data_IF_147981068194
#
_entry.id   IF_147981068194
#
_cell.length_a   1.000
_cell.length_b   1.000
_cell.length_c   1.000
_cell.angle_alpha   90.00
_cell.angle_beta   90.00
_cell.angle_gamma   90.00
#
_symmetry.space_group_name_H-M   'P 1'
#
loop_
_entity.id
_entity.type
_entity.pdbx_description
1 polymer ?
#
# COMPACT_ATOMS: atom_id res chain seq x y z
N UNK A 1 -14.07 13.04 -6.74
CA UNK A 1 -14.22 14.20 -6.68
C UNK A 1 -13.16 14.61 -8.01
N UNK A 2 -13.64 15.85 -8.59
CA UNK A 2 -13.57 15.90 -10.10
C UNK A 2 -12.57 17.48 -10.15
N UNK A 3 -11.05 17.60 -9.89
CA UNK A 3 -10.21 18.90 -10.17
C UNK A 3 -9.71 19.20 -10.99
N UNK A 4 -10.08 20.48 -11.70
CA UNK A 4 -9.77 20.97 -12.40
C UNK A 4 -7.94 22.07 -12.29
N UNK A 5 -7.22 21.48 -12.55
CA UNK A 5 -5.06 22.17 -11.65
C UNK A 5 -4.73 23.21 -12.58
N UNK A 6 -4.61 24.29 -12.56
CA UNK A 6 -4.61 25.51 -13.96
C UNK A 6 -3.04 25.81 -12.87
N UNK A 7 -1.88 25.86 -13.61
CA UNK A 7 -0.53 26.26 -13.62
C UNK A 7 -0.05 27.11 -14.62
N UNK A 8 0.09 27.83 -14.44
CA UNK A 8 0.61 29.03 -15.04
C UNK A 8 2.07 29.55 -15.07
N UNK A 9 3.29 29.04 -16.25
CA UNK A 9 4.53 29.06 -15.84
C UNK A 9 5.56 27.83 -14.58
N UNK A 10 4.73 27.06 -14.82
CA UNK A 10 5.05 25.40 -13.71
C UNK A 10 4.91 24.37 -14.64
N UNK A 11 5.44 23.58 -15.20
CA UNK A 11 5.30 22.01 -15.45
C UNK A 11 4.46 21.19 -14.93
N UNK A 12 4.36 21.19 -13.73
CA UNK A 12 3.25 20.40 -12.98
C UNK A 12 3.39 20.60 -11.98
N UNK A 13 2.29 20.83 -11.17
CA UNK A 13 1.46 20.96 -9.50
C UNK A 13 2.05 19.62 -8.65
N UNK A 14 3.25 20.07 -7.63
CA UNK A 14 2.99 18.55 -6.75
C UNK A 14 1.68 18.32 -5.97
N UNK A 15 2.01 16.89 -5.79
CA UNK A 15 0.69 16.40 -5.16
C UNK A 15 0.45 17.07 -3.94
N UNK A 16 1.59 17.55 -3.15
CA UNK A 16 1.63 17.81 -1.80
C UNK A 16 0.83 19.15 -1.82
N UNK A 17 1.67 20.20 -2.92
CA UNK A 17 1.00 21.68 -3.00
C UNK A 17 -0.45 21.05 -2.82
N UNK A 18 -0.84 20.93 -3.45
CA UNK A 18 -2.64 20.30 -3.69
C UNK A 18 -3.57 20.09 -2.76
N UNK A 19 -2.45 18.93 -1.49
CA UNK A 19 -2.71 18.50 -0.73
C UNK A 19 -3.26 19.67 -0.36
N UNK A 20 -2.19 20.03 0.08
CA UNK A 20 -2.20 20.94 1.70
C UNK A 20 -3.73 22.25 1.31
N UNK A 21 -3.80 22.51 -0.06
CA UNK A 21 -4.62 23.86 -0.51
C UNK A 21 -6.22 23.35 -0.08
N UNK A 22 -6.11 21.93 -0.83
CA UNK A 22 -7.32 21.33 -0.03
C UNK A 22 -7.86 21.09 0.98
N UNK A 23 -6.40 20.51 2.07
CA UNK A 23 -6.87 20.24 3.50
C UNK A 23 -7.19 21.72 4.26
N UNK A 24 -6.53 22.79 3.77
CA UNK A 24 -7.14 23.93 4.28
C UNK A 24 -8.28 24.20 3.88
N UNK A 25 -8.93 24.54 2.75
CA UNK A 25 -9.56 24.50 2.11
C UNK A 25 -11.47 23.93 2.91
N UNK A 26 -11.14 23.19 2.68
CA UNK A 26 -12.21 21.56 3.51
C UNK A 26 -12.22 21.19 4.67
N UNK A 27 -10.86 21.58 5.69
CA UNK A 27 -10.39 21.41 6.71
C UNK A 27 -10.25 19.79 6.58
N UNK A 28 -10.23 18.80 5.83
CA UNK A 28 -9.80 17.39 5.60
C UNK A 28 -8.17 17.01 6.00
N UNK A 29 -7.88 15.83 6.20
CA UNK A 29 -6.50 15.89 6.41
C UNK A 29 -6.02 14.59 5.06
N UNK A 30 -6.47 14.53 4.05
CA UNK A 30 -6.40 13.96 2.65
C UNK A 30 -7.11 14.02 1.51
N UNK A 31 -6.06 13.82 0.38
CA UNK A 31 -6.03 14.41 -1.02
C UNK A 31 -7.51 13.08 -1.52
N UNK A 32 -8.57 14.08 -2.35
CA UNK A 32 -9.13 12.74 -3.21
C UNK A 32 -10.51 12.10 -2.30
N UNK A 33 -10.27 12.12 -1.12
CA UNK A 33 -10.95 11.72 -0.11
C UNK A 33 -12.01 12.16 1.25
N UNK A 34 -12.69 12.89 0.48
CA UNK A 34 -13.77 13.36 1.45
C UNK A 34 -14.71 11.91 2.26
N UNK A 35 -13.75 11.28 3.15
CA UNK A 35 -14.40 10.28 3.76
C UNK A 35 -14.32 10.55 5.52
N UNK A 36 -15.02 11.26 5.70
CA UNK A 36 -15.53 11.27 7.68
C UNK A 36 -14.77 9.54 7.87
N UNK A 37 -13.99 9.83 8.80
CA UNK A 37 -14.05 8.34 9.42
C UNK A 37 -12.87 7.05 8.70
N UNK A 38 -11.80 6.96 9.31
CA UNK A 38 -10.65 6.18 8.78
C UNK A 38 -10.97 4.31 8.54
N UNK A 39 -12.35 4.41 8.91
CA UNK A 39 -12.64 2.88 8.28
C UNK A 39 -12.89 2.30 7.24
N UNK A 40 -12.38 3.04 6.00
CA UNK A 40 -12.63 3.03 4.65
C UNK A 40 -10.73 2.08 3.96
N UNK A 41 -10.09 2.54 5.43
CA UNK A 41 -8.23 2.12 4.79
C UNK A 41 -8.01 0.66 4.80
N UNK A 42 -9.53 0.34 5.59
CA UNK A 42 -9.20 -1.64 5.44
C UNK A 42 -10.00 -2.20 3.91
N UNK A 43 -10.73 -1.61 3.33
CA UNK A 43 -10.96 -1.64 1.82
C UNK A 43 -10.31 -1.35 0.78
N UNK A 44 -8.81 -0.41 0.96
CA UNK A 44 -7.99 0.21 0.03
C UNK A 44 -7.21 -0.72 -0.28
N UNK A 45 -6.52 -0.91 -1.62
CA UNK A 45 -5.70 -1.68 -2.02
C UNK A 45 -4.37 -1.52 -1.68
N UNK A 46 -4.08 -2.51 -1.68
CA UNK A 46 -2.69 -2.57 -0.31
C UNK A 46 -1.51 -1.74 -1.41
N UNK A 47 -1.29 -1.37 -2.74
CA UNK A 47 -0.28 -1.05 -3.41
C UNK A 47 -0.79 0.64 -3.19
N UNK A 48 -1.77 0.97 -2.97
CA UNK A 48 -2.01 2.80 -2.47
C UNK A 48 -1.63 2.97 -1.43
N UNK A 49 -2.05 2.19 -0.16
CA UNK A 49 -0.93 2.14 1.37
C UNK A 49 0.58 2.41 0.93
N UNK A 50 1.24 1.14 0.73
CA UNK A 50 2.65 1.43 0.50
C UNK A 50 2.66 2.95 -0.22
N UNK A 51 2.18 3.28 -1.71
CA UNK A 51 2.64 4.67 -2.07
C UNK A 51 2.18 5.88 -1.15
N UNK A 52 1.52 5.59 -0.24
CA UNK A 52 1.09 6.93 0.85
C UNK A 52 1.80 6.62 2.32
N UNK A 53 2.91 5.24 2.40
CA UNK A 53 2.94 5.20 3.52
C UNK A 53 2.85 4.36 4.43
N UNK A 54 1.76 4.12 4.67
CA UNK A 54 0.58 3.70 5.37
C UNK A 54 0.93 1.75 5.57
N UNK A 55 1.47 1.28 4.86
CA UNK A 55 2.12 -0.32 4.67
C UNK A 55 3.34 -0.38 4.04
N UNK A 56 3.98 -1.57 4.33
CA UNK A 56 5.20 -2.12 3.73
C UNK A 56 4.79 -2.90 3.11
N UNK A 57 6.02 -2.44 1.46
CA UNK A 57 6.02 -3.45 0.73
C UNK A 57 6.73 -4.92 1.48
N UNK A 58 6.27 -6.01 0.65
CA UNK A 58 6.64 -7.48 1.36
C UNK A 58 7.58 -7.79 0.07
N UNK A 59 8.81 -7.62 0.25
CA UNK A 59 9.52 -8.66 -1.02
C UNK A 59 9.74 -10.19 -0.41
N UNK A 60 8.82 -10.64 -1.17
CA UNK A 60 9.12 -11.86 -1.06
C UNK A 60 8.82 -11.80 -3.59
N UNK A 61 9.79 -12.78 -3.31
CA UNK A 61 10.09 -13.76 -4.88
C UNK A 61 9.46 -14.57 -4.92
N UNK A 62 8.27 -14.45 -6.55
CA UNK A 62 7.18 -15.43 -6.74
C UNK A 62 7.95 -17.14 -6.78
N UNK A 63 9.24 -17.16 -7.48
CA UNK A 63 9.88 -18.55 -7.07
C UNK A 63 10.50 -19.03 -5.83
N UNK A 64 10.73 -18.14 -5.10
CA UNK A 64 11.05 -18.35 -3.28
C UNK A 64 9.83 -18.91 -2.81
N UNK A 65 8.43 -18.76 -3.06
CA UNK A 65 6.85 -18.89 -2.77
C UNK A 65 7.08 -20.05 -3.41
N UNK A 66 6.94 -20.41 -4.50
CA UNK A 66 6.45 -22.07 -4.63
C UNK A 66 7.69 -22.97 -4.60
N UNK A 67 8.64 -22.71 -4.36
CA UNK A 67 9.31 -23.61 -3.77
C UNK A 67 9.47 -23.69 -2.53
N UNK A 68 8.79 -23.28 -1.40
CA UNK A 68 8.43 -23.25 0.00
C UNK A 68 7.05 -23.98 -0.17
N UNK A 69 6.47 -23.63 -1.16
CA UNK A 69 4.68 -24.49 -1.34
C UNK A 69 4.85 -26.21 -1.83
N UNK A 70 6.38 -26.05 -2.82
CA UNK A 70 6.47 -27.56 -3.24
C UNK A 70 7.40 -28.50 -2.08
N UNK A 71 8.43 -27.45 -1.09
CA UNK A 71 8.85 -28.57 0.02
C UNK A 71 7.61 -29.18 1.02
N UNK A 72 6.61 -27.82 1.50
CA UNK A 72 5.67 -28.20 2.53
C UNK A 72 5.15 -29.16 1.97
N UNK A 73 4.76 -29.52 0.48
CA UNK A 73 3.29 -30.52 -0.27
C UNK A 73 4.48 -32.47 0.07
N UNK A 74 5.88 -31.67 0.14
CA UNK A 74 6.50 -32.93 0.00
C UNK A 74 6.83 -33.78 1.77
N UNK A 75 6.37 -33.13 2.92
CA UNK A 75 6.62 -33.20 4.25
C UNK A 75 5.24 -33.26 4.79
N UNK A 76 4.77 -34.06 5.33
CA UNK A 76 3.73 -34.76 6.70
C UNK A 76 4.21 -34.50 7.54
N UNK A 77 3.03 -34.32 9.45
CA UNK A 77 3.29 -34.60 10.28
C UNK A 77 3.59 -32.78 10.77
N UNK A 78 4.43 -33.19 11.85
CA UNK A 78 5.38 -32.36 12.44
C UNK A 78 6.53 -31.37 11.36
N UNK A 79 7.32 -32.68 10.69
CA UNK A 79 8.45 -31.99 9.94
C UNK A 79 7.94 -31.30 8.96
N UNK A 80 6.60 -30.73 8.54
CA UNK A 80 5.88 -29.51 7.71
C UNK A 80 6.39 -28.32 8.53
N UNK A 81 5.99 -28.45 10.15
CA UNK A 81 6.66 -26.77 10.65
C UNK A 81 7.70 -26.49 10.38
N UNK A 82 8.79 -27.02 10.44
CA UNK A 82 10.47 -26.96 10.15
C UNK A 82 10.57 -26.57 8.42
N UNK A 83 9.70 -27.33 7.65
CA UNK A 83 9.70 -27.13 6.10
C UNK A 83 9.02 -25.55 5.55
N UNK A 84 8.70 -24.66 6.04
CA UNK A 84 8.08 -23.54 6.10
C UNK A 84 9.37 -22.77 5.09
N UNK A 85 9.49 -21.25 5.38
CA UNK A 85 9.97 -19.91 4.78
C UNK A 85 10.79 -19.98 6.27
N UNK A 86 12.06 -20.19 6.12
CA UNK A 86 13.01 -20.05 7.07
C UNK A 86 12.68 -18.03 7.90
N UNK A 87 12.50 -18.18 8.90
CA UNK A 87 12.52 -16.77 9.45
C UNK A 87 13.34 -15.54 8.54
N UNK A 88 13.18 -15.22 8.31
CA UNK A 88 13.22 -13.51 7.53
C UNK A 88 14.08 -12.84 8.95
N UNK A 89 15.41 -12.36 8.92
CA UNK A 89 15.81 -11.22 8.64
C UNK A 89 15.26 -10.14 7.90
#
# INVERSE_FOLDING_TARGET
MVIYVLHSGKATVTKTEIQEKLAKMYKTRCFGMVYEFLDYTKNEPKHRLVRHGLDEKKKTSRKQQNECKNRMKKVRGTAKVNAGPGKKQ
#
